data_IF_069412224491
#
_entry.id   IF_069412224491
#
_cell.length_a   1.000
_cell.length_b   1.000
_cell.length_c   1.000
_cell.angle_alpha   90.00
_cell.angle_beta   90.00
_cell.angle_gamma   90.00
#
_symmetry.space_group_name_H-M   'P 1'
#
loop_
_entity.id
_entity.type
_entity.pdbx_description
1 polymer ?
#
# COMPACT_ATOMS: atom_id res chain seq x y z
N UNK A 1 19.31 -24.58 -16.82
CA UNK A 1 19.32 -24.46 -15.51
C UNK A 1 17.92 -23.72 -15.37
N UNK A 2 17.07 -24.77 -15.08
CA UNK A 2 15.86 -24.06 -14.64
C UNK A 2 16.28 -22.56 -12.74
N UNK A 3 16.00 -21.36 -13.39
CA UNK A 3 16.24 -20.53 -12.21
C UNK A 3 15.48 -20.89 -10.68
N UNK A 4 16.08 -20.97 -9.86
CA UNK A 4 15.57 -21.47 -8.71
C UNK A 4 14.75 -20.34 -8.51
N UNK A 5 13.07 -20.24 -8.01
CA UNK A 5 12.31 -19.38 -7.50
C UNK A 5 12.21 -19.28 -5.82
N UNK A 6 12.14 -18.60 -5.08
CA UNK A 6 11.46 -18.60 -3.68
C UNK A 6 10.40 -17.39 -3.59
N UNK A 7 9.54 -18.21 -2.91
CA UNK A 7 8.21 -16.67 -2.16
C UNK A 7 8.70 -16.73 -1.15
N UNK A 8 8.27 -14.70 -0.91
CA UNK A 8 8.73 -14.64 0.32
C UNK A 8 7.60 -13.99 0.77
N UNK A 9 7.05 -14.15 2.03
CA UNK A 9 6.02 -13.82 3.04
C UNK A 9 6.14 -12.49 3.09
N UNK A 10 5.08 -11.83 2.69
CA UNK A 10 5.45 -9.62 2.44
C UNK A 10 4.13 -9.66 2.89
N UNK A 11 4.15 -8.55 4.12
CA UNK A 11 2.71 -7.79 4.95
C UNK A 11 3.76 -6.36 3.85
N UNK A 12 2.23 -6.17 3.72
CA UNK A 12 2.70 -5.01 3.13
C UNK A 12 1.30 -3.75 3.07
N UNK A 13 0.69 -3.28 3.90
CA UNK A 13 -0.01 -2.43 4.72
C UNK A 13 0.37 -1.18 3.86
N UNK A 14 -0.69 -0.48 3.56
CA UNK A 14 -0.32 1.17 2.84
C UNK A 14 -1.16 1.86 4.12
N UNK A 15 -0.79 3.38 4.09
CA UNK A 15 -0.84 4.13 4.73
C UNK A 15 -1.33 5.20 4.00
N UNK A 16 -2.57 6.23 3.68
CA UNK A 16 -3.00 6.89 2.94
C UNK A 16 -3.07 7.90 3.46
N UNK A 17 -2.30 9.25 3.17
CA UNK A 17 -2.01 10.30 3.82
C UNK A 17 -3.07 11.41 3.00
N UNK A 18 -2.61 11.54 1.71
CA UNK A 18 -3.43 12.43 0.78
C UNK A 18 -3.50 12.38 -0.77
N UNK A 19 -4.29 12.89 -1.74
CA UNK A 19 -4.11 13.26 -2.96
C UNK A 19 -4.03 14.64 -2.96
N UNK A 20 -3.14 14.85 -4.07
CA UNK A 20 -3.32 15.94 -4.82
C UNK A 20 -2.46 16.09 -6.22
N UNK A 21 -3.06 17.68 -6.37
CA UNK A 21 -2.56 17.50 -7.99
C UNK A 21 -1.35 17.95 -8.61
N UNK A 22 -0.70 17.29 -8.96
CA UNK A 22 1.14 17.38 -9.73
C UNK A 22 0.56 17.14 -11.17
N UNK A 23 1.03 18.52 -12.07
CA UNK A 23 1.04 19.03 -13.32
C UNK A 23 2.24 18.10 -14.00
N UNK A 24 3.13 17.62 -13.28
CA UNK A 24 4.19 16.65 -13.87
C UNK A 24 4.06 15.24 -14.37
N UNK A 25 2.66 14.81 -13.98
CA UNK A 25 2.14 13.14 -14.03
C UNK A 25 1.18 13.07 -14.94
N UNK A 26 1.60 12.47 -15.52
CA UNK A 26 0.11 11.65 -16.51
C UNK A 26 -1.07 11.55 -15.59
N UNK A 27 -2.08 12.52 -16.48
CA UNK A 27 -3.91 12.40 -15.68
C UNK A 27 -3.91 13.39 -14.19
N UNK A 28 -2.78 14.46 -14.17
CA UNK A 28 -2.43 15.42 -13.34
C UNK A 28 -2.58 15.24 -11.98
N UNK A 29 -2.26 13.86 -11.14
CA UNK A 29 -2.96 13.66 -9.83
C UNK A 29 -2.16 12.71 -8.97
N UNK A 30 -1.25 12.95 -7.80
CA UNK A 30 -0.58 11.77 -7.20
C UNK A 30 -1.62 11.81 -5.79
N UNK A 31 -1.46 10.42 -5.43
CA UNK A 31 -1.29 9.61 -4.06
C UNK A 31 -0.28 9.63 -3.52
N UNK A 32 -0.60 10.55 -1.85
CA UNK A 32 0.98 10.30 -1.28
C UNK A 32 0.16 9.44 -0.21
N UNK A 33 1.67 8.60 0.25
CA UNK A 33 1.04 7.58 1.47
C UNK A 33 2.19 7.15 2.39
N UNK A 34 2.14 5.67 2.68
CA UNK A 34 3.30 5.48 3.45
C UNK A 34 3.06 3.69 3.22
N UNK A 35 3.97 3.17 2.65
CA UNK A 35 3.99 1.43 2.87
C UNK A 35 4.52 1.23 3.80
N UNK A 36 4.71 0.24 4.50
CA UNK A 36 5.41 -0.82 5.90
C UNK A 36 5.32 -2.14 5.14
N UNK A 37 6.77 -2.05 4.39
CA UNK A 37 6.56 -3.46 3.76
C UNK A 37 7.50 -4.69 4.63
N UNK A 38 7.06 -5.83 5.46
CA UNK A 38 7.66 -6.50 6.08
C UNK A 38 7.80 -7.78 5.71
N UNK A 39 9.03 -8.24 5.28
CA UNK A 39 9.31 -9.24 4.65
C UNK A 39 9.96 -10.10 5.42
N UNK A 40 9.48 -11.61 5.54
CA UNK A 40 9.94 -12.18 6.38
C UNK A 40 10.23 -13.48 5.57
N UNK A 41 11.32 -14.82 6.21
CA UNK A 41 11.97 -16.25 5.75
C UNK A 41 13.18 -15.42 4.86
N UNK A 42 13.55 -14.24 5.19
CA UNK A 42 14.87 -13.95 4.82
C UNK A 42 16.15 -14.39 5.48
N UNK A 43 17.40 -15.16 4.94
CA UNK A 43 18.55 -15.36 5.68
C UNK A 43 18.85 -14.14 6.25
N UNK A 44 20.17 -14.49 7.17
CA UNK A 44 20.85 -13.39 8.47
C UNK A 44 21.23 -12.13 6.85
N UNK A 45 22.29 -12.82 6.45
CA UNK A 45 22.92 -11.96 4.88
C UNK A 45 22.58 -11.08 4.60
N UNK A 46 21.41 -11.49 3.97
CA UNK A 46 20.68 -10.48 3.10
C UNK A 46 19.73 -9.48 3.95
N UNK A 47 19.21 -10.01 4.84
CA UNK A 47 18.93 -8.85 5.89
C UNK A 47 19.58 -7.63 6.22
N UNK A 48 21.30 -7.82 6.25
CA UNK A 48 22.30 -7.50 6.28
C UNK A 48 22.86 -6.45 5.27
N UNK A 49 22.60 -7.49 4.12
CA UNK A 49 22.92 -6.19 2.80
C UNK A 49 21.51 -5.36 2.77
N UNK A 50 20.30 -5.70 3.01
CA UNK A 50 19.47 -4.67 2.77
C UNK A 50 18.94 -3.95 3.55
N UNK A 51 19.97 -3.28 5.05
CA UNK A 51 19.81 -2.74 6.35
C UNK A 51 21.02 -1.94 5.89
N UNK A 52 22.48 -2.39 5.25
CA UNK A 52 23.29 -1.71 5.03
C UNK A 52 23.19 -0.72 4.03
N UNK A 53 22.49 -1.09 3.06
CA UNK A 53 22.25 0.04 1.66
C UNK A 53 21.14 0.93 2.38
N UNK A 54 20.48 1.36 3.25
CA UNK A 54 19.53 1.62 3.90
C UNK A 54 18.46 2.29 3.05
N UNK A 55 18.71 2.94 1.73
CA UNK A 55 18.30 3.86 0.53
C UNK A 55 17.16 2.64 -0.13
N UNK A 56 17.44 1.39 0.05
CA UNK A 56 16.76 0.39 -0.51
C UNK A 56 15.32 -0.72 0.23
N UNK A 57 14.36 -0.62 -0.45
CA UNK A 57 13.70 -1.50 -0.08
C UNK A 57 14.28 -2.44 -0.33
N UNK A 58 13.57 -3.67 0.05
CA UNK A 58 14.02 -5.38 0.10
C UNK A 58 13.13 -5.54 -1.47
N UNK A 59 11.99 -4.92 -2.13
CA UNK A 59 11.42 -5.26 -3.23
C UNK A 59 10.97 -3.52 -3.85
N UNK A 60 11.50 -3.51 -4.88
CA UNK A 60 11.10 -2.49 -5.82
C UNK A 60 9.83 -2.29 -6.10
N UNK A 61 9.22 -1.09 -6.59
CA UNK A 61 7.52 -1.19 -7.11
C UNK A 61 7.77 -1.30 -8.21
N UNK A 62 6.55 -1.32 -9.10
CA UNK A 62 5.82 -0.61 -9.97
C UNK A 62 4.87 -0.06 -9.89
N UNK A 63 4.46 0.60 -10.74
CA UNK A 63 3.01 1.51 -10.46
C UNK A 63 2.64 2.01 -11.86
N UNK A 64 1.75 1.25 -12.00
CA UNK A 64 0.54 1.24 -13.10
C UNK A 64 1.63 0.74 -14.48
N UNK A 65 2.26 -0.90 -14.33
CA UNK A 65 3.33 -1.41 -14.53
C UNK A 65 4.36 -0.61 -15.50
N UNK A 66 4.59 0.48 -14.53
CA UNK A 66 5.93 0.96 -14.70
C UNK A 66 7.01 1.16 -13.80
N UNK A 67 8.35 1.05 -13.63
CA UNK A 67 8.81 1.04 -12.63
C UNK A 67 9.28 2.57 -11.64
N UNK A 68 9.31 2.08 -10.60
CA UNK A 68 8.96 3.29 -9.87
C UNK A 68 10.16 4.32 -10.24
N UNK A 69 10.04 5.49 -10.18
CA UNK A 69 10.83 6.83 -10.85
C UNK A 69 11.77 7.26 -9.52
N UNK A 70 12.93 7.99 -9.90
CA UNK A 70 13.49 8.70 -8.47
C UNK A 70 12.22 9.92 -8.27
N UNK A 71 12.24 9.78 -6.75
CA UNK A 71 11.05 10.56 -5.98
C UNK A 71 9.65 9.60 -5.79
N UNK A 72 9.52 8.98 -6.71
CA UNK A 72 7.92 8.03 -6.26
C UNK A 72 7.98 7.26 -4.68
N UNK A 73 9.47 6.97 -4.48
CA UNK A 73 9.90 6.06 -3.43
C UNK A 73 10.63 6.53 -3.12
N UNK A 74 10.91 6.98 -1.17
CA UNK A 74 11.32 7.25 -0.10
C UNK A 74 11.72 6.20 0.67
N UNK A 75 12.69 5.56 0.57
CA UNK A 75 12.95 4.72 2.14
C UNK A 75 13.39 5.77 3.29
N UNK A 76 12.24 5.65 4.28
CA UNK A 76 12.80 6.25 5.56
C UNK A 76 13.58 5.68 6.64
N UNK A 77 13.23 3.86 6.73
CA UNK A 77 13.77 3.13 7.81
C UNK A 77 13.72 1.67 7.25
N UNK A 78 15.13 1.53 7.56
CA UNK A 78 14.90 -0.20 7.64
C UNK A 78 15.12 -0.89 8.69
N UNK A 79 14.93 -1.92 9.28
CA UNK A 79 15.27 -2.71 10.86
C UNK A 79 14.97 -4.00 10.61
N UNK A 80 15.66 -4.58 11.25
CA UNK A 80 15.53 -6.19 11.60
C UNK A 80 14.20 -6.26 12.34
N UNK A 81 13.35 -7.73 11.91
CA UNK A 81 12.35 -8.29 12.65
C UNK A 81 12.36 -9.27 13.41
N UNK A 82 12.41 -9.82 14.24
CA UNK A 82 12.11 -11.17 14.74
C UNK A 82 11.06 -11.89 15.09
N UNK A 83 9.98 -12.58 14.44
CA UNK A 83 9.17 -13.07 14.84
C UNK A 83 9.24 -14.56 15.53
N UNK A 84 8.78 -14.63 16.70
CA UNK A 84 8.73 -16.05 16.85
C UNK A 84 7.40 -16.98 16.74
N UNK A 85 7.68 -18.12 16.15
CA UNK A 85 6.08 -18.56 16.03
C UNK A 85 6.42 -19.85 16.15
N UNK A 86 5.27 -20.93 16.15
CA UNK A 86 5.18 -22.61 16.10
C UNK A 86 4.93 -23.12 14.79
N UNK A 87 5.90 -24.07 14.66
CA UNK A 87 6.12 -25.13 13.27
C UNK A 87 4.71 -25.56 13.41
N UNK A 88 4.09 -26.60 12.55
CA UNK A 88 3.18 -27.58 12.15
C UNK A 88 3.35 -28.57 13.07
N UNK A 89 4.39 -28.49 13.92
CA UNK A 89 4.49 -30.02 14.31
C UNK A 89 5.27 -29.02 15.87
N UNK A 90 4.55 -27.52 16.53
CA UNK A 90 4.48 -27.85 17.74
C UNK A 90 5.98 -26.61 18.73
N UNK A 91 7.54 -27.23 17.31
CA UNK A 91 8.51 -26.25 18.02
C UNK A 91 8.43 -24.85 17.46
N UNK A 92 9.16 -24.03 18.52
CA UNK A 92 9.87 -22.95 18.34
C UNK A 92 10.00 -22.37 17.35
N UNK A 93 9.68 -21.44 16.33
CA UNK A 93 10.85 -21.28 14.99
C UNK A 93 10.88 -19.83 15.40
N UNK A 94 12.50 -19.35 15.19
CA UNK A 94 12.40 -18.49 15.45
C UNK A 94 12.17 -17.48 13.34
N UNK A 95 11.31 -16.76 13.16
CA UNK A 95 11.28 -16.36 11.70
C UNK A 95 12.17 -14.85 11.62
N UNK A 96 12.88 -14.58 10.92
CA UNK A 96 13.72 -13.70 10.82
C UNK A 96 13.07 -12.62 9.27
N UNK A 97 13.12 -11.58 9.53
CA UNK A 97 12.46 -10.62 8.78
C UNK A 97 13.23 -9.06 8.16
N UNK A 98 13.04 -8.13 7.83
CA UNK A 98 12.71 -7.26 7.44
C UNK A 98 11.89 -6.06 7.69
N UNK A 99 11.97 -4.71 8.47
CA UNK A 99 11.01 -4.27 7.83
C UNK A 99 11.02 -2.76 7.69
N UNK A 100 10.65 -2.17 6.48
CA UNK A 100 10.93 -1.07 5.38
C UNK A 100 9.83 -0.54 5.56
N UNK A 101 10.15 0.95 6.09
CA UNK A 101 9.06 2.18 6.21
C UNK A 101 9.59 2.86 4.99
N UNK A 102 8.31 3.14 3.98
CA UNK A 102 8.33 3.88 2.31
C UNK A 102 7.70 4.99 2.72
N UNK A 103 8.10 5.93 2.30
CA UNK A 103 7.15 7.38 1.75
C UNK A 103 6.66 7.20 0.11
N UNK A 104 5.80 7.27 -0.41
CA UNK A 104 5.63 6.98 -1.58
C UNK A 104 4.73 8.21 -2.26
N UNK A 105 4.95 9.21 -3.85
CA UNK A 105 4.24 9.30 -4.61
C UNK A 105 3.92 8.60 -5.69
N UNK A 106 2.45 7.81 -5.56
CA UNK A 106 2.14 7.02 -6.47
C UNK A 106 0.78 8.00 -7.87
N UNK A 107 1.78 7.28 -8.60
CA UNK A 107 0.60 8.39 -10.27
C UNK A 107 -0.46 7.67 -10.27
N UNK A 108 -1.48 8.37 -10.12
CA UNK A 108 -3.09 8.17 -10.42
C UNK A 108 -3.39 8.40 -11.19
N UNK A 109 -4.32 7.21 -12.45
CA UNK A 109 -4.99 7.22 -13.91
C UNK A 109 -5.76 7.78 -13.36
N UNK A 110 -6.63 8.85 -14.18
CA UNK A 110 -8.29 9.92 -14.04
C UNK A 110 -8.77 8.81 -15.11
N UNK A 111 -9.76 7.98 -14.56
CA UNK A 111 -11.04 8.16 -15.97
C UNK A 111 -12.15 8.77 -15.73
N UNK A 112 -12.82 9.91 -16.35
CA UNK A 112 -13.73 10.34 -16.17
C UNK A 112 -15.29 9.54 -15.64
N UNK A 113 -16.07 9.61 -15.06
CA UNK A 113 -17.04 8.72 -14.86
C UNK A 113 -18.13 9.34 -15.12
N UNK A 114 -18.36 10.70 -14.76
CA UNK A 114 -19.69 11.35 -14.77
C UNK A 114 -19.17 13.08 -14.73
N UNK A 115 -19.86 13.76 -15.74
CA UNK A 115 -19.31 14.98 -15.64
C UNK A 115 -20.57 15.35 -16.02
N UNK A 116 -21.23 16.13 -14.82
CA UNK A 116 -22.73 16.91 -14.80
C UNK A 116 -23.24 18.13 -13.85
N UNK A 117 -23.19 19.43 -14.19
CA UNK A 117 -23.32 20.21 -12.97
C UNK A 117 -24.15 20.12 -11.94
N UNK A 118 -23.63 20.62 -10.76
CA UNK A 118 -22.45 21.07 -10.52
C UNK A 118 -21.31 20.78 -10.46
N UNK A 119 -20.96 19.26 -10.81
CA UNK A 119 -19.80 18.55 -10.06
C UNK A 119 -19.19 17.50 -10.99
N UNK A 120 -18.49 17.00 -11.16
CA UNK A 120 -17.79 15.65 -11.89
C UNK A 120 -17.23 14.82 -10.54
N UNK A 121 -17.31 13.34 -11.53
CA UNK A 121 -16.96 12.69 -10.35
C UNK A 121 -15.84 11.96 -11.36
N UNK A 122 -14.48 11.26 -10.71
CA UNK A 122 -13.41 10.58 -11.84
C UNK A 122 -13.42 9.27 -10.73
N UNK A 123 -12.82 8.68 -11.34
CA UNK A 123 -12.31 7.30 -11.06
C UNK A 123 -10.81 7.26 -11.26
N UNK A 124 -9.99 7.68 -9.77
CA UNK A 124 -8.61 7.64 -9.44
C UNK A 124 -8.30 5.92 -9.32
N UNK A 125 -7.62 5.47 -10.53
CA UNK A 125 -6.52 4.24 -9.54
C UNK A 125 -5.50 4.44 -9.87
N UNK A 126 -4.69 2.97 -9.15
CA UNK A 126 -3.43 2.84 -9.19
C UNK A 126 -3.26 1.10 -9.08
N UNK A 127 -2.30 0.50 -10.07
CA UNK A 127 -1.43 -0.48 -9.81
C UNK A 127 -0.43 -0.71 -9.25
N UNK A 128 -0.39 -1.21 -8.19
CA UNK A 128 1.22 -1.17 -7.35
C UNK A 128 1.41 -2.79 -7.50
N UNK A 129 2.60 -3.21 -8.12
CA UNK A 129 3.26 -4.34 -7.96
C UNK A 129 4.35 -4.31 -6.96
N UNK A 130 4.86 -5.13 -6.68
CA UNK A 130 6.48 -5.72 -5.64
C UNK A 130 6.99 -6.63 -6.75
N UNK A 131 8.35 -5.91 -7.13
CA UNK A 131 9.55 -6.62 -8.17
C UNK A 131 10.06 -7.56 -7.93
N UNK A 132 10.72 -8.36 -8.32
CA UNK A 132 11.64 -9.44 -7.86
C UNK A 132 12.91 -9.35 -7.45
N UNK A 133 13.31 -10.02 -6.65
CA UNK A 133 14.99 -9.54 -6.22
C UNK A 133 15.66 -10.71 -6.64
N UNK A 134 17.18 -10.27 -7.18
CA UNK A 134 17.65 -11.64 -7.34
C UNK A 134 18.73 -11.99 -6.11
N UNK A 135 18.52 -13.08 -5.62
CA UNK A 135 20.01 -13.48 -4.64
C UNK A 135 21.62 -13.69 -4.84
N UNK A 136 22.46 -13.58 -5.31
CA UNK A 136 23.43 -13.50 -6.09
C UNK A 136 24.32 -15.17 -5.25
N UNK A 137 23.98 -14.98 -3.97
CA UNK A 137 24.50 -16.31 -3.32
C UNK A 137 24.39 -17.58 -3.41
N UNK A 138 22.63 -17.56 -3.32
CA UNK A 138 21.54 -18.51 -3.23
C UNK A 138 21.51 -19.29 -5.37
N UNK A 139 21.67 -17.70 -6.00
CA UNK A 139 21.44 -17.90 -7.24
C UNK A 139 19.99 -17.69 -7.77
N UNK A 140 18.43 -17.45 -6.51
CA UNK A 140 17.76 -17.49 -6.46
C UNK A 140 16.59 -15.99 -6.59
N UNK A 141 15.81 -16.44 -7.34
CA UNK A 141 15.10 -15.12 -7.45
C UNK A 141 13.88 -15.07 -5.82
N UNK A 142 14.20 -14.06 -5.43
CA UNK A 142 13.06 -13.92 -4.42
C UNK A 142 12.06 -13.40 -5.11
N UNK A 143 10.63 -13.63 -4.82
CA UNK A 143 9.58 -12.80 -4.99
C UNK A 143 8.84 -12.01 -3.93
N UNK A 144 8.31 -11.12 -3.92
CA UNK A 144 7.06 -10.79 -3.22
C UNK A 144 5.86 -11.56 -3.08
N UNK A 145 5.45 -12.20 -1.58
CA UNK A 145 3.91 -12.87 -1.45
C UNK A 145 3.58 -11.74 -0.59
N UNK A 146 2.22 -11.30 -1.43
CA UNK A 146 1.75 -10.62 -0.32
C UNK A 146 0.19 -10.95 0.04
N UNK A 147 0.71 -10.68 1.84
CA UNK A 147 -0.33 -11.07 2.68
C UNK A 147 -1.37 -10.30 2.70
N UNK A 148 -2.79 -11.00 2.20
CA UNK A 148 -3.86 -10.15 2.08
C UNK A 148 -4.81 -10.77 3.62
N UNK A 149 -4.81 -9.78 4.06
CA UNK A 149 -5.93 -10.25 5.01
C UNK A 149 -7.12 -10.32 4.56
N UNK A 150 -7.89 -11.22 4.54
CA UNK A 150 -9.25 -12.06 3.16
C UNK A 150 -10.38 -11.27 3.72
N UNK A 151 -10.44 -11.09 5.49
CA UNK A 151 -11.64 -11.01 6.25
C UNK A 151 -11.99 -9.67 6.53
N UNK A 152 -10.84 -8.37 6.57
CA UNK A 152 -11.01 -7.34 6.97
C UNK A 152 -9.84 -6.47 6.22
N UNK A 153 -10.22 -5.70 4.58
CA UNK A 153 -9.73 -5.12 4.16
C UNK A 153 -9.11 -4.12 4.27
N UNK A 154 -9.59 -3.67 5.71
CA UNK A 154 -8.92 -2.38 6.16
C UNK A 154 -7.74 -2.43 7.29
N UNK A 155 -7.39 -3.91 7.41
CA UNK A 155 -6.26 -4.10 7.67
C UNK A 155 -4.73 -4.53 6.97
N UNK A 156 -5.27 -3.82 5.38
CA UNK A 156 -4.22 -4.22 4.28
C UNK A 156 -4.33 -2.05 4.11
N UNK A 157 -5.60 -1.67 3.60
CA UNK A 157 -4.96 -0.50 3.47
C UNK A 157 -5.81 0.58 4.86
N UNK A 158 -4.83 1.57 5.39
CA UNK A 158 -5.03 2.77 6.58
C UNK A 158 -4.97 4.19 6.03
N UNK A 159 -6.50 4.47 6.51
CA UNK A 159 -6.12 6.07 6.18
C UNK A 159 -5.72 6.13 7.62
N UNK A 160 -4.70 7.64 7.44
CA UNK A 160 -3.87 7.91 8.64
C UNK A 160 -4.35 7.65 10.39
N UNK A 161 -3.43 7.20 11.11
CA UNK A 161 -3.27 6.82 12.40
C UNK A 161 -4.80 5.98 13.05
N UNK A 162 -4.28 4.65 13.44
CA UNK A 162 -4.98 3.87 13.73
C UNK A 162 -4.71 4.48 15.54
N UNK A 163 -6.32 5.24 15.60
CA UNK A 163 -6.54 5.34 16.92
C UNK A 163 -5.51 4.17 17.87
N UNK A 164 -4.60 4.86 18.84
CA UNK A 164 -4.15 4.02 20.08
C UNK A 164 -4.89 3.37 20.63
N UNK A 165 -5.87 3.96 20.94
CA UNK A 165 -7.25 3.17 21.72
C UNK A 165 -7.89 1.82 20.79
N UNK A 166 -7.97 0.94 20.95
CA UNK A 166 -8.99 -0.66 20.72
C UNK A 166 -10.24 -0.30 20.93
N UNK A 167 -10.47 0.70 21.45
CA UNK A 167 -12.13 0.94 21.68
C UNK A 167 -13.24 1.72 20.79
N UNK A 168 -12.58 2.23 19.56
CA UNK A 168 -13.19 2.70 18.48
C UNK A 168 -13.75 2.17 17.63
N UNK A 169 -13.63 0.38 17.46
CA UNK A 169 -14.06 -0.50 16.54
C UNK A 169 -15.38 -0.47 17.74
N UNK A 170 -15.50 -1.02 18.91
CA UNK A 170 -16.57 -1.35 19.94
C UNK A 170 -17.65 0.05 19.63
N UNK A 171 -17.15 1.07 19.64
CA UNK A 171 -17.87 2.39 19.58
C UNK A 171 -18.93 2.33 18.32
N UNK A 172 -18.43 1.61 17.11
CA UNK A 172 -19.36 1.63 15.88
C UNK A 172 -20.31 0.59 16.54
N UNK A 173 -20.72 0.15 16.93
CA UNK A 173 -21.46 -0.33 17.20
C UNK A 173 -23.02 0.07 17.90
N UNK A 174 -22.34 1.62 18.27
CA UNK A 174 -23.38 2.30 19.04
C UNK A 174 -23.34 4.00 17.89
N UNK A 175 -24.03 3.89 17.06
CA UNK A 175 -23.83 4.77 15.48
C UNK A 175 -24.54 6.41 16.03
N UNK A 176 -25.69 6.45 16.94
CA UNK A 176 -26.24 7.73 16.98
C UNK A 176 -25.96 8.38 17.67
N UNK A 177 -24.90 8.77 18.50
CA UNK A 177 -24.36 9.87 19.37
C UNK A 177 -22.78 10.36 19.28
N UNK A 178 -22.25 10.25 17.97
CA UNK A 178 -20.89 10.98 17.91
C UNK A 178 -20.40 11.17 16.23
N UNK A 179 -21.35 11.82 15.87
CA UNK A 179 -21.39 12.69 14.70
C UNK A 179 -20.46 14.04 15.07
N UNK A 180 -19.51 14.31 15.54
CA UNK A 180 -18.60 15.40 15.94
C UNK A 180 -16.99 14.92 15.65
N UNK A 181 -17.12 13.94 16.56
CA UNK A 181 -16.00 13.03 16.62
C UNK A 181 -15.63 12.10 15.14
N UNK A 182 -16.89 11.93 14.25
CA UNK A 182 -16.43 11.64 13.12
C UNK A 182 -15.86 12.84 12.29
N UNK A 183 -16.56 13.88 12.56
CA UNK A 183 -16.00 15.21 11.88
C UNK A 183 -14.80 15.62 11.83
N UNK A 184 -14.77 15.44 13.05
CA UNK A 184 -13.00 15.33 13.08
C UNK A 184 -12.21 14.71 13.08
N UNK A 185 -13.12 13.20 13.06
CA UNK A 185 -11.74 12.30 12.38
C UNK A 185 -11.74 12.50 10.88
N UNK A 186 -12.64 12.81 9.99
CA UNK A 186 -12.34 13.24 8.74
C UNK A 186 -11.37 14.12 8.61
N UNK A 187 -11.92 15.21 9.08
CA UNK A 187 -10.93 16.54 8.42
C UNK A 187 -9.65 16.13 9.37
N UNK A 188 -8.82 15.55 9.94
CA UNK A 188 -7.87 15.16 9.95
C UNK A 188 -7.78 13.65 9.08
N UNK A 189 -8.77 13.33 8.89
CA UNK A 189 -8.04 11.98 7.68
C UNK A 189 -7.67 12.52 6.40
N UNK A 190 -8.58 13.28 5.72
CA UNK A 190 -8.29 13.79 4.30
C UNK A 190 -7.67 14.95 4.24
N UNK A 191 -6.30 15.13 3.70
CA UNK A 191 -5.53 16.45 3.73
C UNK A 191 -5.42 16.47 2.24
N UNK A 192 -6.31 16.10 0.88
CA UNK A 192 -6.53 16.23 -0.40
C UNK A 192 -7.08 17.79 -0.60
N UNK A 193 -7.47 18.44 0.63
CA UNK A 193 -7.98 19.86 -0.13
C UNK A 193 -8.29 20.54 -1.19
N UNK A 194 -8.57 19.80 -2.41
CA UNK A 194 -9.06 19.32 -3.86
C UNK A 194 -9.92 18.80 -3.82
N UNK A 195 -10.03 17.19 -3.69
CA UNK A 195 -10.86 16.66 -4.11
C UNK A 195 -11.62 15.97 -2.51
N UNK A 196 -12.99 16.64 -2.94
CA UNK A 196 -14.26 15.25 -2.07
C UNK A 196 -14.07 14.02 -2.06
N UNK A 197 -13.89 12.90 -1.14
CA UNK A 197 -14.03 11.51 -1.55
C UNK A 197 -15.03 11.53 -1.33
N UNK A 198 -15.54 9.89 -2.55
CA UNK A 198 -17.20 9.45 -2.12
C UNK A 198 -17.09 8.53 -1.50
N UNK A 199 -16.14 7.75 -0.95
CA UNK A 199 -16.00 6.78 0.07
C UNK A 199 -14.39 7.29 0.79
N UNK A 200 -14.08 7.19 2.26
CA UNK A 200 -12.44 7.66 2.74
C UNK A 200 -11.88 6.39 2.85
N UNK A 201 -12.08 5.40 2.26
CA UNK A 201 -11.66 3.97 1.79
C UNK A 201 -11.64 3.79 0.53
N UNK A 202 -10.38 3.45 0.20
CA UNK A 202 -10.21 3.11 -1.27
C UNK A 202 -10.60 1.68 -1.83
N UNK A 203 -11.52 1.15 -2.92
CA UNK A 203 -11.39 -0.16 -3.25
C UNK A 203 -10.16 -0.82 -3.72
N UNK A 204 -10.14 -1.52 -3.16
CA UNK A 204 -8.72 -2.99 -3.43
C UNK A 204 -8.82 -4.19 -4.20
N UNK A 205 -8.19 -4.09 -5.29
CA UNK A 205 -8.21 -5.86 -6.19
C UNK A 205 -6.93 -6.09 -5.75
N UNK A 206 -7.16 -7.71 -5.19
CA UNK A 206 -5.50 -8.20 -5.17
C UNK A 206 -5.86 -9.17 -6.21
N UNK A 207 -4.77 -8.90 -7.18
CA UNK A 207 -4.76 -9.58 -8.53
C UNK A 207 -3.63 -11.16 -8.22
N UNK A 208 -4.37 -12.24 -8.12
CA UNK A 208 -3.65 -13.39 -7.91
C UNK A 208 -2.97 -13.92 -9.05
N UNK A 209 -2.16 -14.74 -9.21
CA UNK A 209 -1.30 -15.35 -10.20
C UNK A 209 -1.80 -16.87 -11.02
N UNK A 210 -2.96 -16.80 -11.92
CA UNK A 210 -3.44 -17.84 -11.95
C UNK A 210 -2.76 -19.46 -12.03
N UNK A 211 -1.61 -19.08 -12.48
CA UNK A 211 -0.57 -20.29 -12.51
C UNK A 211 -0.52 -20.69 -11.25
N UNK A 212 -0.27 -20.24 -10.08
CA UNK A 212 0.32 -20.31 -8.70
C UNK A 212 -0.65 -19.85 -7.76
N UNK A 213 -1.31 -21.42 -7.05
CA UNK A 213 -2.30 -21.13 -5.96
C UNK A 213 -2.04 -20.40 -4.82
N UNK A 214 -2.48 -19.09 -4.47
CA UNK A 214 -2.50 -18.23 -3.55
C UNK A 214 -1.38 -16.96 -3.63
N UNK A 215 -0.58 -16.95 -4.74
CA UNK A 215 0.00 -15.62 -4.88
C UNK A 215 -0.47 -15.04 -5.38
N UNK A 216 0.27 -13.32 -4.52
CA UNK A 216 -0.41 -12.46 -5.11
C UNK A 216 0.78 -11.38 -5.01
N UNK A 217 0.93 -11.16 -5.79
CA UNK A 217 2.50 -9.98 -6.52
C UNK A 217 1.86 -8.47 -6.38
N UNK A 218 0.56 -8.34 -6.94
CA UNK A 218 -0.04 -7.39 -7.53
C UNK A 218 -1.07 -7.18 -6.41
N UNK A 219 -1.54 -5.45 -6.85
CA UNK A 219 -2.54 -4.88 -6.13
C UNK A 219 -3.10 -3.44 -7.00
N UNK A 220 -4.39 -3.34 -6.65
CA UNK A 220 -4.70 -2.38 -7.07
C UNK A 220 -5.90 -1.33 -6.61
N UNK A 221 -5.38 -0.04 -6.17
CA UNK A 221 -5.97 0.74 -5.80
C UNK A 221 -7.38 2.00 -6.45
N UNK A 222 -8.31 1.64 -6.13
CA UNK A 222 -9.29 2.53 -6.65
C UNK A 222 -9.99 3.91 -5.73
N UNK A 223 -10.26 5.00 -5.92
CA UNK A 223 -10.95 6.44 -5.36
C UNK A 223 -11.82 6.60 -6.02
N UNK A 224 -12.97 6.88 -5.50
CA UNK A 224 -14.36 8.20 -6.41
C UNK A 224 -13.89 9.53 -5.55
N UNK A 225 -13.30 10.10 -6.58
CA UNK A 225 -12.95 11.60 -6.68
C UNK A 225 -14.19 12.72 -7.00
N UNK A 226 -14.44 13.47 -6.44
CA UNK A 226 -15.68 14.38 -6.58
C UNK A 226 -15.11 15.78 -6.56
N UNK A 227 -14.97 16.35 -7.78
CA UNK A 227 -14.67 18.00 -8.03
C UNK A 227 -15.89 18.74 -8.44
N UNK A 228 -15.39 20.39 -8.22
CA UNK A 228 -16.32 20.87 -9.02
C UNK A 228 -16.48 20.79 -10.07
N UNK A 229 -17.68 20.87 -10.66
CA UNK A 229 -17.44 21.06 -12.62
C UNK A 229 -17.19 21.96 -13.21
N UNK A 230 -16.87 23.37 -12.25
CA UNK A 230 -16.68 24.58 -12.71
C UNK A 230 -15.02 24.74 -13.68
N UNK A 231 -14.70 23.58 -14.56
CA UNK A 231 -13.74 23.99 -15.13
C UNK A 231 -13.98 25.08 -16.25
N UNK A 232 -13.74 26.13 -16.14
CA UNK A 232 -14.34 27.48 -17.33
C UNK A 232 -15.41 26.80 -18.14
N UNK A 233 -16.36 28.27 -17.92
CA UNK A 233 -16.66 28.84 -18.78
C UNK A 233 -16.07 29.85 -19.56
N UNK A 234 -15.00 29.32 -20.82
CA UNK A 234 -14.53 30.36 -21.77
C UNK A 234 -15.82 30.11 -22.64
#
# INVERSE_FOLDING_TARGET
MPKKEKKLRTLHPFMLKRIVDDADVDGGVRLIGTFVQIVYDLDKEKQDEIIDKQDAACFGYRFNEISAKEGDVHVRRTERVKSEGEDAEGNKTTVLGTRTTIEVNLPLEIDSLKVCFPFQIDLATVAIELSSMFCDKTKTTLRADILVHKEDSRQNISIQNKPKDETILEQFGQLEKHTDKIEEILDKMDKTKVYNLLSPYPEVFYEYDDSAKDYCPRFTLQFYLVKPGFYKLV
#
